data_IF_796639579029
#
_entry.id   IF_796639579029
#
_cell.length_a   1.000
_cell.length_b   1.000
_cell.length_c   1.000
_cell.angle_alpha   90.00
_cell.angle_beta   90.00
_cell.angle_gamma   90.00
#
_symmetry.space_group_name_H-M   'P 1'
#
loop_
_entity.id
_entity.type
_entity.pdbx_description
1 polymer ?
#
# COMPACT_ATOMS: atom_id res chain seq x y z
N UNK A 1 11.23 0.07 25.34
CA UNK A 1 9.66 -0.14 25.28
C UNK A 1 9.57 -0.83 23.65
N UNK A 2 9.46 -1.91 23.27
CA UNK A 2 9.35 -2.52 22.34
C UNK A 2 8.08 -2.11 21.44
N UNK A 3 8.26 -1.94 19.83
CA UNK A 3 7.50 -1.60 19.18
C UNK A 3 5.89 -2.31 19.40
N UNK A 4 6.15 -3.68 19.73
CA UNK A 4 4.70 -4.52 20.20
C UNK A 4 4.51 -4.19 21.49
N UNK A 5 5.37 -3.42 22.63
CA UNK A 5 4.16 -3.15 23.84
C UNK A 5 3.29 -2.18 23.33
N UNK A 6 4.36 -0.62 22.75
CA UNK A 6 3.73 -0.10 22.24
C UNK A 6 1.54 -0.51 21.81
N UNK A 7 1.75 -1.05 20.85
CA UNK A 7 0.94 -1.26 20.07
C UNK A 7 0.16 -2.46 20.51
N UNK A 8 0.38 -3.37 21.77
CA UNK A 8 -0.51 -3.76 22.96
C UNK A 8 -0.96 -3.03 23.60
N UNK A 9 -0.23 -1.92 24.77
CA UNK A 9 -1.18 -1.51 25.60
C UNK A 9 -1.91 -0.21 24.91
N UNK A 10 -1.35 -0.19 24.01
CA UNK A 10 -2.52 1.06 23.07
C UNK A 10 -4.05 0.32 22.85
N UNK A 11 -3.92 -1.03 22.06
CA UNK A 11 -4.63 -2.13 21.96
C UNK A 11 -5.81 -2.52 23.49
N UNK A 12 -5.04 -2.83 24.20
CA UNK A 12 -5.51 -3.02 25.62
C UNK A 12 -6.45 -1.73 25.91
N UNK A 13 -5.55 -0.48 26.07
CA UNK A 13 -6.29 0.61 26.48
C UNK A 13 -7.97 0.56 25.74
N UNK A 14 -7.81 0.91 24.43
CA UNK A 14 -9.29 0.89 23.52
C UNK A 14 -9.99 -0.15 23.58
N UNK A 15 -9.54 -1.53 23.80
CA UNK A 15 -10.86 -2.97 24.72
C UNK A 15 -11.21 -2.68 25.71
N UNK A 16 -10.85 -2.25 26.75
CA UNK A 16 -10.42 -1.83 27.94
C UNK A 16 -11.93 -0.65 28.34
N UNK A 17 -12.05 0.03 27.67
CA UNK A 17 -12.68 1.50 27.45
C UNK A 17 -13.58 1.39 26.54
N UNK A 18 -14.04 0.08 26.12
CA UNK A 18 -15.30 0.01 24.93
C UNK A 18 -15.05 0.80 23.72
N UNK A 19 -13.84 1.31 23.28
CA UNK A 19 -13.57 2.49 22.09
C UNK A 19 -13.66 1.99 21.11
N UNK A 20 -14.41 2.82 20.63
CA UNK A 20 -15.27 3.73 18.98
C UNK A 20 -14.56 4.08 18.37
N UNK A 21 -13.54 4.29 17.34
CA UNK A 21 -13.05 5.23 16.50
C UNK A 21 -11.52 4.11 15.76
N UNK A 22 -10.18 5.05 15.50
CA UNK A 22 -9.59 4.68 14.52
C UNK A 22 -8.18 4.61 15.18
N UNK A 23 -7.61 3.36 15.52
CA UNK A 23 -6.00 3.29 16.03
C UNK A 23 -5.38 3.51 14.97
N UNK A 24 -4.65 4.53 14.70
CA UNK A 24 -3.37 4.27 13.51
C UNK A 24 -2.21 4.30 14.58
N UNK A 25 -1.36 3.42 13.15
CA UNK A 25 0.17 2.28 13.77
C UNK A 25 1.02 3.20 12.90
N UNK A 26 2.03 3.81 13.45
CA UNK A 26 2.97 3.95 12.57
C UNK A 26 4.37 3.48 12.48
N UNK A 27 4.81 3.14 11.77
CA UNK A 27 6.12 2.32 11.46
C UNK A 27 6.10 1.80 10.29
N UNK A 28 7.03 0.87 10.30
CA UNK A 28 7.13 -0.01 8.75
C UNK A 28 6.64 -1.71 8.82
N UNK A 29 5.86 -1.69 8.01
CA UNK A 29 4.56 -1.17 7.38
C UNK A 29 3.63 -0.33 7.74
N UNK A 30 3.44 -0.37 9.68
CA UNK A 30 2.13 0.23 9.79
C UNK A 30 1.29 -0.08 9.82
N UNK A 31 -0.22 0.69 9.92
CA UNK A 31 -1.23 0.43 9.52
C UNK A 31 -2.41 1.20 10.89
N UNK A 32 -3.59 0.53 10.28
CA UNK A 32 -5.29 1.38 10.47
C UNK A 32 -5.72 0.11 11.04
N UNK A 33 -6.20 0.21 12.55
CA UNK A 33 -7.24 -0.62 13.03
C UNK A 33 -8.63 0.61 13.50
N UNK A 34 -9.61 -0.29 13.02
CA UNK A 34 -10.88 0.13 12.62
C UNK A 34 -11.53 -0.76 14.15
N UNK A 35 -12.10 0.48 15.48
CA UNK A 35 -12.52 -0.54 16.35
C UNK A 35 -14.23 0.03 16.62
N UNK A 36 -14.75 -0.77 17.21
CA UNK A 36 -16.27 -0.43 17.40
C UNK A 36 -16.68 -1.32 18.95
N UNK A 37 -16.88 -0.37 19.87
CA UNK A 37 -17.03 -1.06 21.30
C UNK A 37 -15.84 -1.69 22.03
N UNK A 38 -14.58 -1.71 21.46
CA UNK A 38 -13.40 -2.33 21.88
C UNK A 38 -13.23 -3.16 21.49
N UNK A 39 -13.73 -3.94 19.91
CA UNK A 39 -13.32 -4.86 19.34
C UNK A 39 -12.98 -4.49 17.87
N UNK A 40 -12.03 -5.02 17.42
CA UNK A 40 -11.40 -4.51 16.47
C UNK A 40 -12.62 -5.26 15.20
N UNK A 41 -12.50 -4.20 14.01
CA UNK A 41 -13.83 -4.71 12.89
C UNK A 41 -13.03 -4.81 11.75
N UNK A 42 -12.29 -3.92 11.63
CA UNK A 42 -11.08 -3.82 10.44
C UNK A 42 -9.81 -3.72 10.68
N UNK A 43 -8.88 -3.85 9.83
CA UNK A 43 -7.48 -3.45 9.73
C UNK A 43 -7.29 -3.41 8.36
N UNK A 44 -6.02 -2.49 8.08
CA UNK A 44 -5.06 -2.18 6.91
C UNK A 44 -4.20 -2.39 6.92
N UNK A 45 -3.09 -2.41 6.50
CA UNK A 45 -1.76 -2.15 6.23
C UNK A 45 -1.28 -2.25 4.98
N UNK A 46 -0.25 -1.41 4.67
CA UNK A 46 0.71 -1.18 3.10
C UNK A 46 1.39 -2.71 3.36
N UNK A 47 1.37 -3.39 4.51
CA UNK A 47 2.19 -4.77 4.78
C UNK A 47 1.09 -5.84 4.10
N UNK A 48 0.13 -5.78 3.67
CA UNK A 48 -1.05 -7.04 3.58
C UNK A 48 -1.98 -6.35 2.96
N UNK A 49 -2.15 -7.67 2.09
CA UNK A 49 -3.22 -7.58 0.47
C UNK A 49 -4.30 -7.31 1.75
N UNK A 50 -5.01 -6.28 0.88
CA UNK A 50 -6.54 -6.03 1.74
C UNK A 50 -7.46 -6.77 1.08
N UNK A 51 -8.78 -6.91 1.48
CA UNK A 51 -9.95 -7.90 1.11
C UNK A 51 -10.45 -7.72 -0.10
N UNK A 52 -10.21 -6.32 -0.59
CA UNK A 52 -10.41 -5.90 -2.35
C UNK A 52 -9.30 -6.79 -2.97
N UNK A 53 -8.41 -6.46 -2.50
CA UNK A 53 -7.11 -6.68 -3.26
C UNK A 53 -7.08 -8.64 -3.08
N UNK A 54 -7.70 -9.10 -2.30
CA UNK A 54 -7.63 -10.25 -2.54
C UNK A 54 -8.64 -10.98 -3.48
N UNK A 55 -10.12 -10.39 -3.82
CA UNK A 55 -10.88 -10.49 -4.93
C UNK A 55 -10.99 -10.52 -5.80
N UNK A 56 -9.86 -9.31 -6.50
CA UNK A 56 -9.33 -9.01 -7.71
C UNK A 56 -8.57 -9.66 -7.89
N UNK A 57 -7.85 -10.32 -7.23
CA UNK A 57 -6.41 -11.19 -7.48
C UNK A 57 -6.93 -12.75 -7.75
N UNK A 58 -8.13 -12.88 -7.09
CA UNK A 58 -9.19 -14.55 -7.32
C UNK A 58 -9.86 -14.35 -8.65
N UNK A 59 -9.79 -13.09 -9.38
CA UNK A 59 -10.48 -13.31 -10.61
C UNK A 59 -11.84 -13.21 -10.69
N UNK A 60 -12.64 -13.34 -9.57
CA UNK A 60 -14.13 -12.82 -9.15
C UNK A 60 -14.79 -11.89 -9.78
N UNK A 61 -14.12 -10.66 -9.49
CA UNK A 61 -14.41 -9.71 -9.69
C UNK A 61 -13.61 -8.91 -10.31
N UNK A 62 -13.80 -8.32 -11.51
CA UNK A 62 -12.22 -7.35 -12.19
C UNK A 62 -12.63 -5.93 -11.64
N UNK A 63 -11.58 -4.98 -12.18
CA UNK A 63 -11.08 -3.54 -11.66
C UNK A 63 -12.64 -2.93 -12.24
N UNK A 64 -12.90 -3.28 -13.24
CA UNK A 64 -14.06 -1.79 -13.75
C UNK A 64 -15.82 -2.52 -12.68
N UNK A 65 -15.78 -3.92 -12.75
CA UNK A 65 -16.63 -4.43 -12.31
C UNK A 65 -16.70 -4.10 -10.44
N UNK A 66 -15.53 -4.18 -9.86
CA UNK A 66 -15.10 -3.33 -8.40
C UNK A 66 -15.57 -1.76 -8.87
N UNK A 67 -15.05 -1.66 -9.76
CA UNK A 67 -15.29 0.38 -9.54
C UNK A 67 -16.75 0.91 -9.61
N UNK A 68 -17.61 -0.36 -10.28
CA UNK A 68 -18.78 -0.16 -10.84
C UNK A 68 -19.69 -0.33 -9.12
N UNK A 69 -19.23 -1.32 -8.68
CA UNK A 69 -19.71 -1.55 -7.48
C UNK A 69 -20.08 -0.95 -6.16
N UNK A 70 -18.16 0.08 -5.92
CA UNK A 70 -17.81 1.19 -5.36
C UNK A 70 -18.88 1.93 -5.37
N UNK A 71 -19.19 2.55 -6.46
CA UNK A 71 -19.76 3.78 -7.53
C UNK A 71 -21.62 3.26 -6.64
N UNK A 72 -21.88 2.69 -7.03
CA UNK A 72 -23.14 1.59 -6.30
C UNK A 72 -23.47 1.94 -5.12
N UNK A 73 -22.19 1.71 -4.21
CA UNK A 73 -22.77 1.71 -3.01
C UNK A 73 -22.49 2.92 -1.66
N UNK A 74 -22.58 4.05 -2.65
CA UNK A 74 -22.85 5.27 -2.13
C UNK A 74 -22.25 5.71 -1.22
N UNK A 75 -21.05 5.30 -0.58
CA UNK A 75 -20.25 5.96 0.40
C UNK A 75 -19.59 5.05 1.45
N UNK A 76 -20.28 3.29 1.08
CA UNK A 76 -19.83 2.28 1.72
C UNK A 76 -17.81 2.12 1.14
N UNK A 77 -17.51 1.81 1.80
CA UNK A 77 -15.99 1.68 1.20
C UNK A 77 -15.66 0.07 0.91
N UNK A 78 -16.94 -0.91 1.05
CA UNK A 78 -16.77 -2.14 1.30
C UNK A 78 -18.43 -2.53 0.08
N UNK A 79 -18.40 -2.97 -0.98
CA UNK A 79 -19.94 -3.00 -1.67
C UNK A 79 -20.62 -4.54 -1.75
N UNK A 80 -20.32 -4.97 -0.29
CA UNK A 80 -20.68 -6.48 0.05
C UNK A 80 -22.10 -7.00 -0.79
N UNK A 81 -23.14 -5.98 -0.41
CA UNK A 81 -24.40 -5.71 -1.06
C UNK A 81 -24.64 -6.20 -2.70
N UNK A 82 -23.67 -5.53 -3.49
CA UNK A 82 -23.67 -5.78 -4.68
C UNK A 82 -22.81 -6.56 -5.54
N UNK A 83 -21.54 -7.30 -4.13
CA UNK A 83 -20.99 -8.82 -4.41
C UNK A 83 -21.78 -9.56 -4.51
N UNK A 84 -22.51 -9.65 -3.39
CA UNK A 84 -23.67 -10.77 -3.34
C UNK A 84 -24.53 -10.96 -4.49
N UNK A 85 -25.49 -9.34 -4.65
CA UNK A 85 -26.47 -9.76 -5.72
C UNK A 85 -26.06 -9.72 -7.02
N UNK A 86 -24.62 -9.44 -7.53
CA UNK A 86 -24.00 -10.36 -8.68
C UNK A 86 -24.01 -11.58 -9.21
N UNK A 87 -23.42 -12.16 -7.56
CA UNK A 87 -23.33 -13.49 -7.59
C UNK A 87 -21.72 -13.29 -7.60
N UNK A 88 -20.67 -12.41 -7.57
CA UNK A 88 -19.28 -12.72 -7.51
C UNK A 88 -18.75 -13.31 -6.34
N UNK A 89 -19.44 -12.93 -4.78
CA UNK A 89 -18.86 -13.84 -3.83
C UNK A 89 -19.96 -13.96 -2.98
N UNK A 90 -20.55 -15.03 -2.89
CA UNK A 90 -21.51 -15.43 -1.14
C UNK A 90 -20.81 -14.45 -0.04
N UNK A 91 -22.34 -14.33 0.70
CA UNK A 91 -21.67 -13.55 2.15
C UNK A 91 -20.84 -14.50 2.97
N UNK A 92 -20.74 -15.72 2.94
CA UNK A 92 -19.73 -16.71 4.03
C UNK A 92 -18.50 -16.33 3.57
N UNK A 93 -18.05 -16.43 1.84
CA UNK A 93 -17.30 -15.74 1.33
C UNK A 93 -16.29 -14.92 1.66
N UNK A 94 -17.24 -13.53 1.59
CA UNK A 94 -16.91 -12.32 2.13
C UNK A 94 -16.44 -12.01 3.56
N UNK A 95 -17.38 -13.09 4.40
CA UNK A 95 -17.10 -12.92 6.00
C UNK A 95 -15.08 -13.57 6.16
N UNK A 96 -15.07 -14.87 5.20
CA UNK A 96 -13.60 -15.33 5.23
C UNK A 96 -12.58 -14.26 4.95
N UNK A 97 -13.05 -13.68 3.71
CA UNK A 97 -11.94 -13.10 2.70
C UNK A 97 -11.92 -11.73 4.17
N UNK A 98 -12.58 -11.46 4.60
CA UNK A 98 -12.43 -10.03 5.85
C UNK A 98 -12.01 -10.19 6.95
N UNK A 99 -12.25 -11.34 7.53
CA UNK A 99 -11.28 -12.00 8.71
C UNK A 99 -9.82 -12.65 8.32
N UNK A 100 -10.12 -13.06 6.83
CA UNK A 100 -8.31 -13.38 6.77
C UNK A 100 -7.66 -11.79 6.88
N UNK A 101 -8.37 -10.50 5.53
CA UNK A 101 -7.20 -9.77 5.53
C UNK A 101 -7.13 -9.21 6.63
N UNK A 102 -8.39 -9.10 7.76
CA UNK A 102 -7.65 -8.26 9.07
C UNK A 102 -6.56 -8.96 10.01
N UNK A 103 -6.86 -10.53 9.89
CA UNK A 103 -5.59 -11.09 10.62
C UNK A 103 -4.40 -10.81 9.67
N UNK A 104 -4.28 -10.78 8.50
CA UNK A 104 -3.10 -10.89 7.57
C UNK A 104 -2.31 -9.17 7.81
N UNK A 105 -3.53 -8.45 8.20
CA UNK A 105 -3.14 -6.57 8.16
C UNK A 105 -2.26 -6.56 9.42
N UNK A 106 -2.72 -7.35 10.76
CA UNK A 106 -2.48 -7.65 11.93
C UNK A 106 -0.95 -8.00 12.35
N UNK A 107 -1.09 -9.17 11.06
CA UNK A 107 0.47 -9.94 11.37
C UNK A 107 1.48 -9.38 10.77
N UNK A 108 1.30 -8.13 9.21
CA UNK A 108 1.98 -7.60 9.24
C UNK A 108 2.84 -6.17 9.86
N UNK A 109 1.98 -5.77 10.42
CA UNK A 109 2.12 -4.68 11.37
C UNK A 109 2.68 -5.12 12.71
N UNK A 110 3.01 -6.23 13.12
CA UNK A 110 3.42 -7.18 14.50
C UNK A 110 4.68 -7.54 13.65
N UNK A 111 4.77 -8.37 12.53
CA UNK A 111 5.91 -8.55 12.26
C UNK A 111 7.07 -7.23 12.14
N UNK A 112 6.76 -6.24 11.73
CA UNK A 112 7.37 -4.88 11.36
C UNK A 112 7.85 -4.42 12.53
N UNK A 113 8.35 -3.12 12.19
CA UNK A 113 8.90 -2.06 13.23
C UNK A 113 7.01 -1.14 13.49
N UNK A 114 7.14 -1.11 14.18
CA UNK A 114 5.98 0.01 15.43
C UNK A 114 6.60 1.11 16.21
N UNK A 115 6.52 2.25 15.36
CA UNK A 115 7.37 3.41 15.67
C UNK A 115 6.18 4.44 16.59
N UNK A 116 4.94 4.28 16.96
CA UNK A 116 4.14 5.10 17.66
C UNK A 116 2.71 4.48 17.11
N UNK A 117 1.27 4.56 18.20
CA UNK A 117 0.10 4.51 18.30
C UNK A 117 -0.67 5.75 18.72
N UNK A 118 -1.64 6.02 17.71
CA UNK A 118 -2.19 7.55 18.12
C UNK A 118 -4.00 6.89 17.72
N UNK A 119 -4.82 7.46 18.49
CA UNK A 119 -6.41 6.90 18.89
C UNK A 119 -6.63 8.68 17.95
N UNK A 120 -7.63 8.60 16.28
CA UNK A 120 -8.28 9.20 15.64
C UNK A 120 -9.54 9.17 16.11
N UNK A 121 -10.39 10.27 15.85
CA UNK A 121 -11.72 9.60 15.58
C UNK A 121 -12.51 9.09 14.56
N UNK A 122 -14.21 8.43 14.92
CA UNK A 122 -14.48 7.70 13.80
C UNK A 122 -14.73 8.56 12.14
N UNK A 123 -13.98 8.51 11.46
CA UNK A 123 -14.18 9.74 10.25
C UNK A 123 -14.41 8.68 8.80
N UNK A 124 -14.09 7.71 8.78
CA UNK A 124 -14.09 7.09 7.46
C UNK A 124 -14.89 5.21 7.80
N UNK A 125 -16.17 5.07 7.37
CA UNK A 125 -16.39 4.04 6.90
C UNK A 125 -15.28 2.81 7.15
N UNK A 126 -15.22 1.88 8.20
CA UNK A 126 -13.93 0.61 8.07
C UNK A 126 -13.84 0.47 6.81
N UNK A 127 -12.89 -0.51 6.08
CA UNK A 127 -13.49 -0.93 4.72
C UNK A 127 -13.43 -2.47 5.51
N UNK A 128 -14.13 -3.26 4.35
CA UNK A 128 -14.70 -4.61 4.77
C UNK A 128 -14.68 -5.33 6.34
N UNK A 129 -15.73 -4.35 7.10
CA UNK A 129 -15.68 -4.45 8.46
C UNK A 129 -16.52 -6.41 9.04
N UNK A 130 -15.90 -6.64 9.76
CA UNK A 130 -15.58 -8.23 10.14
C UNK A 130 -17.15 -8.07 11.34
N UNK A 131 -18.52 -8.65 10.90
CA UNK A 131 -19.43 -8.48 11.76
C UNK A 131 -19.62 -8.86 13.32
N UNK A 132 -18.90 -9.45 13.60
CA UNK A 132 -18.66 -10.33 14.72
C UNK A 132 -16.89 -9.62 14.79
N UNK A 133 -16.67 -8.49 15.58
CA UNK A 133 -15.35 -7.45 15.68
C UNK A 133 -14.32 -8.80 16.32
N UNK A 134 -12.92 -8.79 16.11
CA UNK A 134 -12.16 -9.05 17.33
C UNK A 134 -11.75 -8.80 17.96
N UNK A 135 -11.69 -9.65 19.40
CA UNK A 135 -11.12 -8.91 20.53
C UNK A 135 -9.35 -8.42 20.40
N UNK A 136 -8.91 -7.21 20.54
CA UNK A 136 -7.62 -7.18 20.59
C UNK A 136 -6.43 -7.92 21.32
N UNK A 137 -6.64 -8.52 22.02
CA UNK A 137 -5.72 -9.49 22.63
C UNK A 137 -6.16 -10.91 22.27
N UNK A 138 -6.94 -10.96 21.84
CA UNK A 138 -6.86 -12.54 20.67
C UNK A 138 -6.42 -12.61 19.53
N UNK A 139 -6.48 -11.36 18.86
CA UNK A 139 -5.39 -10.55 17.51
C UNK A 139 -3.87 -10.36 17.86
N UNK A 140 -3.65 -9.73 18.90
CA UNK A 140 -2.02 -9.36 19.32
C UNK A 140 -1.82 -10.88 19.29
N UNK A 141 -2.24 -12.04 20.47
CA UNK A 141 -1.81 -13.34 20.68
C UNK A 141 -1.92 -14.06 19.20
N UNK A 142 -2.36 -14.16 18.72
CA UNK A 142 -2.38 -14.90 17.32
C UNK A 142 -1.54 -14.79 16.54
N UNK A 143 -1.16 -13.59 16.27
CA UNK A 143 -0.47 -12.70 15.48
C UNK A 143 1.20 -13.50 15.85
N UNK A 144 1.34 -13.27 17.23
CA UNK A 144 2.57 -13.24 17.99
C UNK A 144 2.89 -14.56 17.72
N UNK A 145 1.51 -15.71 18.45
CA UNK A 145 2.22 -17.04 17.32
C UNK A 145 2.15 -17.48 15.86
N UNK A 146 1.87 -16.54 15.72
CA UNK A 146 1.93 -16.69 13.84
C UNK A 146 3.53 -16.81 13.43
N UNK A 147 4.29 -15.67 14.41
CA UNK A 147 5.45 -14.64 14.22
C UNK A 147 6.15 -16.23 14.98
N UNK A 148 6.00 -16.78 16.32
CA UNK A 148 6.65 -17.95 16.66
C UNK A 148 6.79 -18.55 15.42
N UNK A 149 5.72 -19.38 14.95
CA UNK A 149 5.55 -20.31 13.76
C UNK A 149 6.60 -20.44 12.56
N UNK A 150 6.65 -19.12 12.32
CA UNK A 150 7.58 -18.56 11.16
C UNK A 150 9.10 -18.60 11.58
N UNK A 151 9.75 -18.45 13.01
CA UNK A 151 10.58 -18.42 13.35
C UNK A 151 10.81 -20.22 13.46
N UNK A 152 10.26 -20.76 13.86
CA UNK A 152 10.38 -21.77 14.30
C UNK A 152 10.76 -22.96 12.72
N UNK A 153 11.14 -22.18 11.61
CA UNK A 153 10.94 -23.13 10.44
C UNK A 153 12.16 -23.53 10.36
N UNK A 154 12.73 -24.13 9.47
CA UNK A 154 14.36 -24.33 9.13
C UNK A 154 14.97 -23.11 8.25
N UNK A 155 14.33 -22.41 7.65
CA UNK A 155 14.79 -21.15 7.31
C UNK A 155 13.88 -19.65 7.22
N UNK A 156 13.81 -18.71 8.44
CA UNK A 156 13.03 -18.33 8.67
C UNK A 156 13.05 -17.01 8.28
N UNK A 157 11.77 -16.48 7.37
CA UNK A 157 11.73 -15.27 6.72
C UNK A 157 11.19 -13.84 7.53
N UNK A 158 11.60 -13.22 7.19
CA UNK A 158 11.14 -11.51 7.47
C UNK A 158 9.93 -11.24 6.23
N UNK A 159 8.70 -10.82 6.17
CA UNK A 159 8.13 -10.52 5.02
C UNK A 159 8.41 -9.64 4.69
N UNK A 160 9.46 -8.73 5.12
CA UNK A 160 9.34 -7.42 4.13
C UNK A 160 11.19 -7.11 3.97
N UNK A 161 11.69 -8.27 3.85
CA UNK A 161 13.04 -8.66 4.32
C UNK A 161 13.87 -9.63 2.63
N UNK A 162 13.53 -10.76 2.98
CA UNK A 162 14.00 -11.85 1.97
C UNK A 162 13.55 -11.92 0.57
N UNK A 163 14.26 -11.56 -0.29
CA UNK A 163 13.87 -11.19 -1.77
C UNK A 163 14.55 -12.81 -2.65
N UNK A 164 13.67 -14.35 -2.80
CA UNK A 164 14.47 -14.80 -2.98
C UNK A 164 14.13 -15.34 -4.75
N UNK A 165 15.18 -16.06 -5.53
CA UNK A 165 14.72 -16.72 -6.79
C UNK A 165 14.38 -17.85 -6.77
N UNK A 166 14.56 -18.59 -7.32
CA UNK A 166 14.17 -20.12 -8.08
C UNK A 166 15.90 -20.85 -7.48
N UNK A 167 16.12 -21.93 -7.46
CA UNK A 167 16.82 -22.34 -7.43
C UNK A 167 17.07 -23.45 -8.44
N UNK A 168 17.89 -23.55 -9.25
CA UNK A 168 18.39 -24.06 -10.53
C UNK A 168 18.25 -25.87 -9.88
N UNK A 169 17.80 -26.64 -10.88
CA UNK A 169 17.83 -28.00 -10.94
C UNK A 169 16.22 -28.48 -10.11
N UNK A 170 15.62 -27.94 -9.57
CA UNK A 170 14.29 -28.54 -9.51
C UNK A 170 12.90 -28.64 -10.51
N UNK A 171 13.09 -30.22 -10.85
CA UNK A 171 11.94 -30.70 -12.18
C UNK A 171 10.65 -31.60 -11.30
N UNK A 172 10.50 -31.30 -10.30
CA UNK A 172 9.24 -32.19 -9.19
C UNK A 172 7.77 -31.63 -9.84
N UNK A 173 7.32 -31.95 -9.04
CA UNK A 173 5.21 -31.49 -9.08
C UNK A 173 5.50 -30.64 -8.02
N UNK A 174 4.89 -28.86 -8.16
CA UNK A 174 4.81 -28.10 -7.75
C UNK A 174 3.47 -28.24 -7.53
N UNK A 175 2.90 -27.68 -6.15
CA UNK A 175 1.58 -27.00 -5.76
C UNK A 175 1.40 -25.88 -6.45
N UNK A 176 0.06 -25.55 -6.41
CA UNK A 176 0.04 -24.43 -7.49
C UNK A 176 0.21 -22.97 -6.53
N UNK A 177 0.51 -23.11 -5.43
CA UNK A 177 1.03 -21.63 -4.73
C UNK A 177 2.37 -21.79 -5.04
N UNK A 178 3.32 -23.23 -4.86
CA UNK A 178 4.91 -23.33 -4.82
C UNK A 178 5.08 -22.16 -6.67
N UNK A 179 4.69 -23.21 -7.28
CA UNK A 179 4.54 -22.64 -9.12
C UNK A 179 4.58 -20.91 -8.93
N UNK A 180 3.34 -20.65 -8.61
CA UNK A 180 3.01 -19.04 -8.66
C UNK A 180 4.42 -18.43 -7.94
N UNK A 181 5.13 -18.91 -6.67
CA UNK A 181 6.07 -18.00 -6.13
C UNK A 181 7.47 -18.21 -7.10
N UNK A 182 7.58 -19.66 -7.34
CA UNK A 182 8.51 -19.56 -8.29
C UNK A 182 8.11 -18.43 -9.82
N UNK A 183 7.56 -18.68 -9.89
CA UNK A 183 7.04 -17.46 -11.67
C UNK A 183 7.25 -16.31 -10.68
N UNK A 184 7.21 -15.81 -9.73
CA UNK A 184 7.48 -14.56 -9.10
C UNK A 184 8.75 -13.72 -8.38
N UNK A 185 8.80 -15.00 -8.04
CA UNK A 185 10.60 -14.43 -7.19
C UNK A 185 11.61 -14.30 -8.31
N UNK A 186 12.15 -13.14 -8.17
CA UNK A 186 12.89 -12.29 -9.25
C UNK A 186 13.67 -11.95 -8.48
N UNK A 187 14.30 -12.10 -7.21
CA UNK A 187 15.55 -11.43 -6.51
C UNK A 187 14.77 -9.77 -5.90
N UNK A 188 14.12 -9.44 -7.00
CA UNK A 188 13.71 -8.14 -5.92
C UNK A 188 12.06 -7.84 -5.49
N UNK A 189 11.33 -8.79 -5.19
CA UNK A 189 9.73 -9.17 -4.31
C UNK A 189 10.34 -9.88 -3.24
N UNK A 190 9.77 -9.32 -2.11
CA UNK A 190 9.77 -10.15 -1.01
C UNK A 190 8.71 -11.08 -0.63
N UNK A 191 8.22 -12.05 0.76
CA UNK A 191 7.12 -12.27 0.72
C UNK A 191 5.92 -11.94 0.92
N UNK A 192 5.77 -10.19 1.32
CA UNK A 192 4.89 -9.55 1.39
C UNK A 192 4.73 -9.24 -0.06
N UNK A 193 5.48 -8.72 -0.82
CA UNK A 193 5.23 -8.32 -2.74
C UNK A 193 4.94 -9.40 -3.48
N UNK A 194 4.80 -10.82 -3.02
CA UNK A 194 4.74 -11.90 -3.49
C UNK A 194 2.76 -12.43 -2.88
N UNK A 195 3.11 -11.67 -2.19
CA UNK A 195 1.42 -11.60 -1.24
C UNK A 195 0.50 -11.38 -2.05
N UNK A 196 0.71 -10.09 -2.58
CA UNK A 196 0.15 -9.35 -3.76
C UNK A 196 0.02 -9.61 -5.04
N UNK A 197 1.26 -10.34 -5.30
CA UNK A 197 1.23 -10.77 -6.53
C UNK A 197 0.46 -11.85 -6.84
N UNK A 198 0.13 -13.01 -5.66
CA UNK A 198 -0.64 -14.19 -5.67
C UNK A 198 -1.59 -13.79 -5.29
N UNK A 199 -2.20 -12.98 -4.74
CA UNK A 199 -3.25 -12.96 -4.05
C UNK A 199 -3.76 -13.96 -3.08
N UNK A 200 -2.65 -13.87 -1.94
CA UNK A 200 -2.52 -14.65 -1.05
C UNK A 200 -2.19 -13.84 0.54
N UNK A 201 -2.82 -14.36 1.42
CA UNK A 201 -2.23 -14.13 2.61
C UNK A 201 -0.88 -14.13 2.81
N UNK A 202 -0.48 -12.93 3.60
CA UNK A 202 1.16 -12.11 3.75
C UNK A 202 1.65 -13.28 4.40
N UNK A 203 0.97 -13.66 5.85
CA UNK A 203 1.34 -15.01 6.64
C UNK A 203 1.82 -16.06 6.04
N UNK A 204 0.34 -16.58 5.19
CA UNK A 204 0.78 -17.87 4.40
C UNK A 204 2.19 -18.26 3.46
N UNK A 205 2.30 -16.98 2.50
CA UNK A 205 3.25 -17.00 1.75
C UNK A 205 4.41 -16.31 2.33
N UNK A 206 4.89 -16.24 3.60
CA UNK A 206 5.84 -15.83 4.35
C UNK A 206 6.03 -17.51 4.92
N UNK A 207 5.15 -18.18 5.63
CA UNK A 207 5.58 -19.92 5.72
C UNK A 207 5.59 -20.63 4.88
N UNK A 208 5.32 -20.21 3.00
CA UNK A 208 5.67 -20.65 2.28
C UNK A 208 7.26 -20.74 1.75
N UNK A 209 7.23 -19.30 1.60
CA UNK A 209 8.87 -18.76 0.89
C UNK A 209 9.73 -19.55 2.53
N UNK A 210 9.82 -19.59 3.55
CA UNK A 210 10.46 -19.90 4.39
C UNK A 210 10.74 -22.14 4.56
N UNK A 211 9.48 -22.22 3.81
CA UNK A 211 9.77 -24.15 3.17
C UNK A 211 10.47 -23.72 2.32
N UNK A 212 9.90 -23.16 1.28
CA UNK A 212 10.89 -23.59 -0.32
C UNK A 212 12.50 -23.24 0.05
N UNK A 213 12.76 -22.17 0.89
CA UNK A 213 14.14 -22.11 1.24
C UNK A 213 14.88 -23.38 2.03
N UNK A 214 14.27 -23.67 2.65
CA UNK A 214 14.63 -24.91 3.43
C UNK A 214 14.40 -26.37 2.96
N UNK A 215 14.17 -26.29 2.05
CA UNK A 215 13.94 -27.41 0.90
C UNK A 215 14.68 -27.03 -0.30
N UNK A 216 15.34 -26.05 -0.43
CA UNK A 216 16.36 -25.67 -1.12
C UNK A 216 15.70 -25.37 -2.80
N UNK A 217 14.27 -24.87 -3.01
CA UNK A 217 13.26 -24.52 -4.07
C UNK A 217 13.47 -23.28 -4.23
N UNK A 218 14.04 -22.53 -3.58
CA UNK A 218 14.19 -20.91 -3.71
C UNK A 218 16.23 -20.92 -3.14
N UNK A 219 15.92 -19.65 -3.27
CA UNK A 219 17.44 -19.43 -2.67
C UNK A 219 17.34 -17.57 -2.59
N UNK A 220 17.61 -17.35 -1.66
CA UNK A 220 18.50 -16.09 -1.47
C UNK A 220 19.60 -15.85 -1.67
N UNK A 221 19.46 -14.95 -3.10
CA UNK A 221 21.08 -14.26 -3.98
C UNK A 221 21.68 -13.06 -2.40
N UNK A 222 23.07 -13.70 -2.31
CA UNK A 222 24.14 -12.90 -1.64
C UNK A 222 23.68 -11.42 -1.76
N UNK A 223 23.55 -10.56 -1.28
CA UNK A 223 23.43 -9.21 -1.07
C UNK A 223 24.97 -8.87 -1.91
N UNK A 224 24.40 -8.06 -3.27
CA UNK A 224 26.04 -7.56 -4.18
C UNK A 224 26.84 -6.85 -2.67
N UNK A 225 28.08 -7.15 -3.10
CA UNK A 225 28.55 -6.22 -2.12
C UNK A 225 28.54 -5.05 -2.89
N UNK A 226 28.48 -3.54 -2.10
CA UNK A 226 28.03 -2.52 -1.93
C UNK A 226 29.57 -2.15 -3.26
N UNK A 227 29.17 -1.54 -4.07
CA UNK A 227 29.56 -0.81 -5.24
C UNK A 227 30.67 0.30 -4.79
N UNK A 228 31.66 0.25 -4.30
CA UNK A 228 32.16 1.17 -3.95
C UNK A 228 31.83 3.10 -4.75
N UNK A 229 31.27 3.42 -4.27
CA UNK A 229 30.89 4.90 -4.45
C UNK A 229 31.78 5.50 -4.77
N UNK A 230 32.85 5.78 -5.14
CA UNK A 230 33.96 6.29 -4.76
C UNK A 230 33.39 7.99 -5.28
N UNK A 231 33.54 8.19 -3.20
CA UNK A 231 32.98 10.15 -3.17
C UNK A 231 33.90 11.03 -4.26
N UNK A 232 33.32 11.67 -5.15
CA UNK A 232 34.17 12.51 -6.05
C UNK A 232 35.11 13.55 -5.06
N UNK A 233 36.70 13.25 -5.12
CA UNK A 233 37.33 14.31 -4.26
C UNK A 233 36.99 15.74 -4.56
N UNK A 234 36.62 16.48 -3.25
CA UNK A 234 35.82 17.67 -3.07
C UNK A 234 34.39 17.52 -3.27
N UNK A 235 33.63 18.07 -2.09
CA UNK A 235 32.08 17.95 -2.27
C UNK A 235 31.62 18.50 -3.38
N UNK A 236 30.38 18.78 -3.11
CA UNK A 236 29.59 19.09 -4.45
C UNK A 236 29.68 20.78 -4.49
N UNK A 237 30.34 20.96 -5.74
CA UNK A 237 30.46 22.39 -5.63
C UNK A 237 29.57 23.24 -5.90
N UNK A 238 28.49 23.91 -4.55
CA UNK A 238 27.34 24.88 -5.26
C UNK A 238 27.97 25.56 -6.54
N UNK A 239 26.96 25.79 -7.15
CA UNK A 239 27.24 26.94 -8.71
C UNK A 239 27.32 27.94 -7.80
N UNK A 240 28.40 29.18 -7.64
CA UNK A 240 28.44 30.33 -7.13
C UNK A 240 27.51 30.98 -8.47
N UNK A 241 26.59 31.88 -8.32
CA UNK A 241 26.11 32.38 -9.02
C UNK A 241 27.08 33.46 -9.71
N UNK A 242 26.94 33.33 -10.92
CA UNK A 242 27.47 34.75 -11.94
C UNK A 242 27.42 36.69 -11.37
N UNK A 243 28.72 36.86 -11.00
CA UNK A 243 28.06 38.23 -10.37
C UNK A 243 26.67 38.87 -11.56
N UNK A 244 26.04 39.51 -11.14
CA UNK A 244 25.03 40.65 -11.54
C UNK A 244 25.59 41.26 -12.69
N UNK A 245 25.10 40.73 -13.92
CA UNK A 245 25.51 41.79 -15.64
C UNK A 245 25.36 43.69 -15.01
N UNK A 246 26.63 43.83 -15.10
CA UNK A 246 26.47 45.39 -15.00
C UNK A 246 25.06 45.60 -16.02
N UNK A 247 24.78 47.38 -15.26
CA UNK A 247 23.23 47.88 -15.72
C UNK A 247 23.69 48.15 -17.20
N UNK A 248 22.64 47.81 -18.20
CA UNK A 248 22.62 48.25 -19.12
C UNK A 248 22.77 49.68 -19.62
N UNK A 249 23.73 50.12 -21.01
CA UNK A 249 23.74 51.20 -20.86
C UNK A 249 22.51 52.36 -21.06
N UNK A 250 22.06 52.96 -20.56
CA UNK A 250 21.09 53.96 -20.62
C UNK A 250 20.18 54.23 -22.12
N UNK A 251 18.95 54.04 -21.93
CA UNK A 251 18.75 53.92 -23.49
C UNK A 251 18.08 55.46 -23.94
N UNK A 252 18.47 55.86 -25.08
CA UNK A 252 18.84 57.18 -25.37
C UNK A 252 17.65 57.56 -25.49
N UNK A 253 17.42 58.90 -25.03
CA UNK A 253 15.67 59.32 -24.98
C UNK A 253 14.74 59.41 -25.98
N UNK A 254 13.71 59.00 -25.70
CA UNK A 254 12.84 58.94 -27.25
C UNK A 254 12.83 60.09 -27.96
N UNK A 255 13.38 59.81 -29.66
CA UNK A 255 13.01 60.94 -30.54
C UNK A 255 11.54 60.90 -30.89
N UNK A 256 11.43 61.89 -30.99
CA UNK A 256 9.56 62.32 -31.07
C UNK A 256 9.66 62.50 -32.77
N UNK A 257 8.74 60.66 -33.17
CA UNK A 257 8.33 60.36 -34.42
C UNK A 257 7.67 61.21 -35.08
N UNK A 258 7.05 61.93 -36.21
CA UNK A 258 5.70 62.85 -36.91
C UNK A 258 4.91 61.87 -37.04
N UNK A 259 3.76 62.85 -35.85
CA UNK A 259 2.50 61.80 -35.72
C UNK A 259 1.38 61.87 -37.08
N UNK A 260 1.47 60.79 -37.83
CA UNK A 260 0.51 61.01 -38.71
C UNK A 260 -1.23 61.28 -38.82
N UNK A 261 -1.31 62.93 -39.47
CA UNK A 261 -2.69 63.48 -39.22
C UNK A 261 -3.55 61.96 -39.83
N UNK A 262 -4.64 61.87 -39.14
CA UNK A 262 -5.71 60.87 -39.50
C UNK A 262 -6.79 61.67 -39.63
N UNK A 263 -7.16 62.17 -40.84
CA UNK A 263 -8.22 62.88 -41.17
C UNK A 263 -9.41 62.33 -42.48
N UNK A 264 -10.68 62.73 -42.56
CA UNK A 264 -10.97 61.81 -43.35
C UNK A 264 -11.78 60.70 -43.64
N UNK A 265 -13.01 60.10 -43.39
CA UNK A 265 -14.45 60.07 -44.30
C UNK A 265 -14.09 59.68 -45.68
N UNK A 266 -14.71 58.53 -45.51
CA UNK A 266 -14.94 57.99 -46.78
C UNK A 266 -16.71 57.35 -46.19
N UNK A 267 -17.91 57.62 -47.12
CA UNK A 267 -19.35 57.75 -46.95
C UNK A 267 -18.87 56.32 -47.90
N UNK A 268 -19.77 55.22 -47.61
CA UNK A 268 -20.51 54.06 -48.87
C UNK A 268 -22.16 54.74 -49.04
N UNK A 269 -22.21 54.85 -50.23
CA UNK A 269 -23.27 55.32 -50.92
C UNK A 269 -24.33 54.17 -51.64
N UNK A 270 -25.56 54.17 -50.63
CA UNK A 270 -26.29 53.12 -50.88
C UNK A 270 -26.80 53.38 -51.84
N UNK A 271 -27.29 52.40 -52.98
CA UNK A 271 -28.78 52.18 -54.22
C UNK A 271 -29.63 51.21 -54.04
N UNK A 272 -30.71 51.76 -53.55
CA UNK A 272 -32.09 50.99 -53.91
C UNK A 272 -32.67 51.14 -55.28
N UNK A 273 -33.47 49.99 -55.72
CA UNK A 273 -33.85 49.66 -57.09
C UNK A 273 -35.42 50.55 -57.08
N UNK A 274 -35.60 50.84 -58.64
CA UNK A 274 -37.03 51.49 -58.91
C UNK A 274 -37.23 49.80 -60.11
#
# INVERSE_FOLDING_TARGET
MSGFDLLARALSACGGEGWTGVLRVSGAPGGILHLRDGLVVAAESPGAPGPEALLLRSGRVDGEQWAELVREARGARWPAVGLIARGYAGAAQLTVVCVMALQDAVFAIVAGRVDGCERAEAGVEPPAPVTVGEPPARLLQDAVRKLAAVAALPHPVDPDRERPVPAPGFDGPLTTLRRELVEHADGRRTARDLAFRTGRGVYTVTVEVARMLGEGLLECPAVPAPIPVRAPPDGIRHRTPPPPAPPPPEEPAPVDLPRRRSNGFFRLRNGTPK
#
